data_IF_312175070131
#
_entry.id   IF_312175070131
#
_cell.length_a   1.000
_cell.length_b   1.000
_cell.length_c   1.000
_cell.angle_alpha   90.00
_cell.angle_beta   90.00
_cell.angle_gamma   90.00
#
_symmetry.space_group_name_H-M   'P 1'
#
loop_
_entity.id
_entity.type
_entity.pdbx_description
1 polymer ?
#
# COMPACT_ATOMS: atom_id res chain seq x y z
N UNK A 1 -11.90 19.52 23.91
CA UNK A 1 -10.89 18.25 23.94
C UNK A 1 -11.24 17.61 22.92
N UNK A 2 -13.11 17.03 23.02
CA UNK A 2 -13.78 16.24 22.35
C UNK A 2 -13.88 15.93 21.28
N UNK A 3 -14.13 17.21 20.47
CA UNK A 3 -14.58 18.04 19.50
C UNK A 3 -13.21 17.87 18.48
N UNK A 4 -12.05 18.00 19.27
CA UNK A 4 -10.40 17.55 18.55
C UNK A 4 -10.17 15.95 18.28
N UNK A 5 -10.48 14.87 18.84
CA UNK A 5 -10.73 13.73 18.35
C UNK A 5 -11.98 13.37 16.96
N UNK A 6 -13.16 14.08 16.97
CA UNK A 6 -13.82 14.20 16.14
C UNK A 6 -13.41 14.74 14.92
N UNK A 7 -13.00 15.52 14.45
CA UNK A 7 -12.07 16.46 13.35
C UNK A 7 -11.51 15.77 12.68
N UNK A 8 -10.48 14.64 13.53
CA UNK A 8 -9.81 13.55 13.19
C UNK A 8 -9.93 12.84 12.48
N UNK A 9 -11.22 12.17 11.94
CA UNK A 9 -11.76 11.15 11.13
C UNK A 9 -12.65 11.83 10.42
N UNK A 10 -12.85 12.95 10.13
CA UNK A 10 -13.53 13.63 9.44
C UNK A 10 -12.69 14.29 7.71
N UNK A 11 -11.51 14.10 7.97
CA UNK A 11 -10.26 14.48 7.56
C UNK A 11 -9.36 13.27 6.86
N UNK A 12 -9.75 12.50 7.39
CA UNK A 12 -9.14 10.88 6.76
C UNK A 12 -9.96 10.67 5.28
N UNK A 13 -10.24 11.59 4.66
CA UNK A 13 -10.77 10.85 3.53
C UNK A 13 -9.73 9.75 2.94
N UNK A 14 -10.58 8.34 2.87
CA UNK A 14 -9.77 7.57 2.21
C UNK A 14 -8.79 7.64 1.19
N UNK A 15 -7.70 8.20 0.42
CA UNK A 15 -7.28 7.82 -0.26
C UNK A 15 -5.37 6.92 0.27
N UNK A 16 -5.70 5.82 1.01
CA UNK A 16 -4.30 4.96 1.13
C UNK A 16 -4.64 3.87 2.13
N UNK A 17 -4.59 2.68 1.50
CA UNK A 17 -4.88 1.76 1.63
C UNK A 17 -3.79 0.57 0.62
N UNK A 18 -2.89 1.33 -0.37
CA UNK A 18 -1.96 0.64 -1.22
C UNK A 18 -0.65 1.67 -0.69
N UNK A 19 -0.18 1.83 0.30
CA UNK A 19 0.77 1.95 0.98
C UNK A 19 1.06 1.54 2.85
N UNK A 20 1.08 0.22 2.68
CA UNK A 20 1.19 -0.79 3.95
C UNK A 20 2.96 -0.76 3.32
N UNK A 21 3.91 0.97 3.97
CA UNK A 21 5.17 0.77 4.00
C UNK A 21 5.54 0.23 5.66
N UNK A 22 5.39 -0.61 5.68
CA UNK A 22 5.81 -1.20 7.25
C UNK A 22 8.00 -0.92 6.89
N UNK A 23 8.05 0.07 8.17
CA UNK A 23 9.75 0.21 8.11
C UNK A 23 9.63 1.84 8.61
N UNK A 24 9.48 2.37 9.95
CA UNK A 24 10.29 3.26 10.21
C UNK A 24 10.94 3.08 11.47
N UNK A 25 12.31 2.79 11.75
CA UNK A 25 12.86 2.40 12.94
C UNK A 25 13.29 4.35 13.58
N UNK A 26 12.69 4.28 14.38
CA UNK A 26 12.40 5.90 15.49
C UNK A 26 13.71 5.68 15.78
N UNK A 27 15.35 5.68 15.31
CA UNK A 27 16.58 6.61 15.71
C UNK A 27 16.66 7.66 15.77
N UNK A 28 16.64 8.46 16.86
CA UNK A 28 17.51 9.57 17.61
C UNK A 28 18.13 9.98 16.56
N UNK A 29 17.63 11.27 16.82
CA UNK A 29 17.95 12.42 16.94
C UNK A 29 19.53 12.70 17.96
N UNK A 30 20.19 13.13 17.04
CA UNK A 30 21.60 13.29 17.72
C UNK A 30 21.90 14.23 17.79
N UNK A 31 22.36 16.20 17.70
CA UNK A 31 22.55 16.96 18.15
C UNK A 31 23.92 16.79 18.98
N UNK A 32 25.01 17.54 18.39
CA UNK A 32 25.86 17.50 19.57
C UNK A 32 27.66 17.38 19.04
N UNK A 33 28.19 18.22 18.53
CA UNK A 33 29.47 18.41 18.61
C UNK A 33 30.10 17.63 19.90
N UNK A 34 31.59 17.22 19.89
CA UNK A 34 32.30 16.67 20.75
C UNK A 34 32.96 15.76 21.05
N UNK A 35 34.35 15.54 20.77
CA UNK A 35 35.88 14.95 20.84
C UNK A 35 35.63 13.51 21.53
N UNK A 36 36.38 12.85 20.43
CA UNK A 36 37.09 11.53 20.86
C UNK A 36 38.56 11.84 21.88
N UNK A 37 38.64 10.79 22.72
CA UNK A 37 40.01 9.67 22.22
C UNK A 37 39.05 8.41 22.61
N UNK A 38 39.68 7.23 22.23
CA UNK A 38 40.89 6.52 21.83
C UNK A 38 41.30 6.05 22.96
N UNK A 39 41.38 4.57 23.54
CA UNK A 39 42.58 3.39 23.65
C UNK A 39 42.32 2.27 22.77
N UNK A 40 43.97 1.81 22.46
CA UNK A 40 43.86 0.85 21.59
C UNK A 40 44.32 -0.38 21.49
N UNK A 41 43.88 -1.87 21.27
CA UNK A 41 44.09 -3.22 21.20
C UNK A 41 44.16 -3.70 19.90
N UNK A 42 45.16 -4.60 19.26
CA UNK A 42 45.75 -5.12 18.38
C UNK A 42 44.59 -5.63 17.09
N UNK A 43 45.89 -5.83 16.10
CA UNK A 43 44.82 -5.81 14.82
C UNK A 43 45.08 -7.14 14.75
N UNK A 44 43.95 -7.64 14.16
CA UNK A 44 43.85 -9.23 13.29
C UNK A 44 43.55 -8.65 11.70
N UNK A 45 44.23 -9.00 11.01
CA UNK A 45 44.16 -8.78 9.68
C UNK A 45 42.84 -10.33 9.24
N UNK A 46 42.19 -9.84 8.23
CA UNK A 46 41.56 -11.04 7.52
C UNK A 46 39.99 -12.21 7.61
N UNK A 47 39.34 -11.16 7.40
CA UNK A 47 38.33 -11.86 6.82
C UNK A 47 37.34 -10.85 6.32
N UNK A 48 36.51 -10.62 4.57
CA UNK A 48 35.66 -9.96 4.35
C UNK A 48 34.48 -10.29 4.53
N UNK A 49 32.99 -10.24 5.51
CA UNK A 49 31.93 -10.54 5.18
C UNK A 49 31.20 -9.87 6.11
N UNK A 50 29.98 -9.45 5.52
CA UNK A 50 28.65 -9.39 4.23
C UNK A 50 28.92 -7.67 4.29
N UNK A 51 29.06 -7.43 3.22
CA UNK A 51 28.12 -6.99 1.99
C UNK A 51 26.65 -7.99 1.87
N UNK A 52 25.84 -7.66 2.86
CA UNK A 52 24.34 -7.72 2.51
C UNK A 52 24.33 -7.96 1.37
N UNK A 53 23.67 -8.44 0.38
CA UNK A 53 23.30 -8.19 -0.79
C UNK A 53 22.06 -7.38 -0.31
N UNK A 54 22.37 -6.35 -1.35
CA UNK A 54 21.60 -5.36 -2.00
C UNK A 54 20.81 -6.63 -2.75
N UNK A 55 20.26 -7.14 -2.94
CA UNK A 55 19.51 -8.12 -3.76
C UNK A 55 19.09 -7.35 -5.02
N UNK A 56 19.93 -6.42 -5.48
CA UNK A 56 20.19 -7.88 -6.98
C UNK A 56 19.13 -8.29 -7.57
N UNK A 57 18.43 -7.72 -8.01
CA UNK A 57 17.93 -8.00 -9.59
C UNK A 57 16.27 -8.41 -9.56
N UNK A 58 15.37 -7.39 -9.92
CA UNK A 58 15.10 -7.47 -11.24
C UNK A 58 14.97 -6.27 -12.17
N UNK A 59 16.34 -5.77 -13.06
CA UNK A 59 16.00 -5.18 -13.76
C UNK A 59 14.57 -5.51 -14.89
N UNK A 60 13.81 -5.10 -15.06
CA UNK A 60 12.36 -5.19 -16.05
C UNK A 60 11.65 -3.95 -15.85
N UNK A 61 10.94 -3.80 -17.75
CA UNK A 61 11.93 -2.25 -18.82
C UNK A 61 10.80 -1.25 -17.93
N UNK A 62 11.43 0.19 -18.36
CA UNK A 62 11.19 0.76 -18.81
C UNK A 62 9.88 0.32 -19.69
N UNK A 63 9.20 -0.73 -20.28
CA UNK A 63 8.11 -0.87 -20.92
C UNK A 63 7.11 -1.14 -20.22
N UNK A 64 6.01 -0.45 -20.91
CA UNK A 64 4.34 -0.43 -19.81
C UNK A 64 4.25 -1.84 -20.34
N UNK A 65 3.71 -2.59 -18.64
CA UNK A 65 3.11 -3.82 -18.81
C UNK A 65 1.66 -3.08 -19.80
N UNK A 66 1.80 -4.09 -21.19
CA UNK A 66 0.69 -4.18 -21.66
C UNK A 66 -0.19 -5.06 -21.37
N UNK A 67 -0.83 -4.41 -20.72
CA UNK A 67 -2.28 -5.54 -19.96
C UNK A 67 -3.27 -5.71 -21.13
N UNK A 68 -3.21 -6.90 -21.22
CA UNK A 68 -4.63 -7.15 -22.20
C UNK A 68 -5.86 -6.69 -21.68
N UNK A 69 -6.89 -6.34 -22.67
CA UNK A 69 -8.01 -5.82 -22.50
C UNK A 69 -8.94 -6.71 -21.36
N UNK A 70 -8.76 -7.93 -21.72
CA UNK A 70 -9.64 -8.84 -20.73
C UNK A 70 -8.94 -8.58 -19.17
N UNK A 71 -7.56 -8.26 -18.97
CA UNK A 71 -6.94 -7.96 -17.85
C UNK A 71 -7.70 -6.92 -17.14
N UNK A 72 -7.44 -5.75 -17.81
CA UNK A 72 -8.09 -4.18 -17.50
C UNK A 72 -10.05 -4.34 -17.47
N UNK A 73 -10.89 -5.24 -18.38
CA UNK A 73 -11.66 -5.12 -17.81
C UNK A 73 -12.21 -5.92 -16.57
N UNK A 74 -11.68 -7.00 -16.36
CA UNK A 74 -11.74 -7.92 -14.81
C UNK A 74 -11.06 -7.05 -13.71
N UNK A 75 -9.86 -6.27 -13.75
CA UNK A 75 -9.51 -5.18 -12.75
C UNK A 75 -10.53 -3.97 -12.61
N UNK A 76 -11.51 -3.38 -13.26
CA UNK A 76 -12.08 -2.62 -13.42
C UNK A 76 -13.50 -2.84 -13.13
N UNK A 77 -13.39 -4.29 -12.83
CA UNK A 77 -14.84 -4.83 -12.06
C UNK A 77 -14.41 -4.82 -10.75
N UNK A 78 -13.15 -5.47 -10.61
CA UNK A 78 -13.01 -5.37 -9.08
C UNK A 78 -13.00 -4.48 -8.09
N UNK A 79 -12.35 -3.21 -8.84
CA UNK A 79 -11.89 -1.90 -8.84
C UNK A 79 -13.21 -1.28 -8.02
N UNK A 80 -14.27 -1.23 -8.72
CA UNK A 80 -15.43 -0.49 -8.67
C UNK A 80 -16.37 -1.03 -7.40
N UNK A 81 -16.20 -2.69 -7.41
CA UNK A 81 -16.86 -3.36 -6.46
C UNK A 81 -16.17 -2.94 -4.87
N UNK A 82 -14.30 -2.83 -4.90
CA UNK A 82 -13.88 -2.57 -3.88
C UNK A 82 -14.05 -1.03 -3.36
N UNK A 83 -14.59 -0.45 -4.29
CA UNK A 83 -15.05 1.13 -3.92
C UNK A 83 -15.95 1.15 -3.44
N UNK A 84 -17.05 0.27 -3.92
CA UNK A 84 -18.51 0.37 -2.85
C UNK A 84 -18.15 -0.36 -1.79
N UNK A 85 -17.13 -1.33 -1.30
CA UNK A 85 -17.15 -2.02 0.23
C UNK A 85 -16.39 -1.22 0.94
N UNK A 86 -15.18 -0.02 0.01
CA UNK A 86 -14.53 0.93 0.81
C UNK A 86 -15.45 1.94 1.64
N UNK A 87 -16.38 2.27 0.59
CA UNK A 87 -17.53 3.46 1.14
C UNK A 87 -18.04 3.01 1.89
N UNK A 88 -18.86 1.76 1.80
CA UNK A 88 -19.20 1.07 2.90
C UNK A 88 -18.74 0.66 4.45
N UNK A 89 -17.47 0.29 4.22
CA UNK A 89 -16.87 0.00 5.97
C UNK A 89 -16.26 1.52 6.36
N UNK A 90 -16.73 2.80 5.61
CA UNK A 90 -15.83 4.30 5.91
C UNK A 90 -17.37 4.38 6.93
N UNK A 91 -18.31 4.24 6.12
CA UNK A 91 -19.65 4.77 6.89
C UNK A 91 -19.98 3.49 8.31
N UNK A 92 -19.71 2.15 8.20
CA UNK A 92 -19.53 1.57 9.18
C UNK A 92 -18.81 2.04 10.26
N UNK A 93 -17.62 2.42 10.16
CA UNK A 93 -16.34 3.05 10.99
C UNK A 93 -16.63 4.05 11.63
N UNK A 94 -17.31 4.89 11.07
CA UNK A 94 -17.48 6.27 11.34
C UNK A 94 -18.53 6.45 12.75
N UNK A 95 -19.21 5.14 12.57
CA UNK A 95 -20.48 5.13 13.60
C UNK A 95 -19.90 4.15 14.63
N UNK A 96 -18.64 3.65 14.75
CA UNK A 96 -17.95 2.79 15.61
C UNK A 96 -16.91 3.55 16.75
N UNK A 97 -17.26 3.68 17.70
CA UNK A 97 -16.38 4.62 18.72
C UNK A 97 -15.59 3.24 19.49
N UNK A 98 -15.50 2.27 19.50
CA UNK A 98 -15.23 1.13 20.11
C UNK A 98 -14.21 0.55 18.73
N UNK A 99 -13.06 -0.03 19.73
CA UNK A 99 -11.42 -0.08 18.71
C UNK A 99 -11.50 -1.94 18.58
N UNK A 100 -12.19 -2.28 19.28
CA UNK A 100 -12.16 -4.03 18.96
C UNK A 100 -13.30 -4.41 17.74
N UNK A 101 -14.03 -3.22 18.03
CA UNK A 101 -15.32 -3.45 16.75
C UNK A 101 -14.66 -2.79 15.38
N UNK A 102 -13.79 -1.83 15.88
CA UNK A 102 -13.89 -1.05 14.42
C UNK A 102 -12.25 -2.37 13.70
N UNK A 103 -11.57 -2.48 14.68
CA UNK A 103 -10.56 -3.66 14.23
C UNK A 103 -11.23 -5.33 13.64
N UNK A 104 -12.43 -5.43 13.77
CA UNK A 104 -13.41 -6.06 13.52
C UNK A 104 -13.90 -6.24 12.07
N UNK A 105 -14.25 -4.80 11.76
CA UNK A 105 -14.63 -4.05 10.50
C UNK A 105 -13.82 -3.82 9.34
N UNK A 106 -12.59 -3.64 10.20
CA UNK A 106 -11.04 -3.54 9.21
C UNK A 106 -10.81 -5.03 8.32
N UNK A 107 -11.15 -5.68 9.26
CA UNK A 107 -10.98 -7.33 9.04
C UNK A 107 -11.64 -7.86 7.97
N UNK A 108 -13.17 -7.58 8.54
CA UNK A 108 -13.92 -7.74 7.52
C UNK A 108 -14.02 -7.17 6.12
N UNK A 109 -13.64 -5.93 6.24
CA UNK A 109 -13.76 -5.21 5.18
C UNK A 109 -12.10 -5.24 3.85
N UNK A 110 -11.03 -6.25 4.44
CA UNK A 110 -9.94 -6.50 3.62
C UNK A 110 -10.72 -8.14 3.40
N UNK A 111 -11.11 -9.17 4.47
CA UNK A 111 -11.58 -10.01 3.63
C UNK A 111 -12.87 -10.18 2.29
N UNK A 112 -13.08 -9.27 2.54
CA UNK A 112 -15.02 -8.89 1.06
C UNK A 112 -13.76 -8.33 0.04
N UNK A 113 -12.79 -7.42 0.31
CA UNK A 113 -12.15 -6.64 -0.68
C UNK A 113 -11.01 -8.16 -1.18
N UNK A 114 -10.28 -9.29 -0.89
CA UNK A 114 -10.03 -10.25 -1.29
C UNK A 114 -10.88 -11.35 -2.48
N UNK A 115 -12.34 -11.73 -1.79
CA UNK A 115 -13.02 -12.21 -2.02
C UNK A 115 -13.52 -11.41 -3.36
N UNK A 116 -13.98 -10.33 -3.77
CA UNK A 116 -14.32 -9.04 -4.88
C UNK A 116 -13.26 -9.57 -5.83
N UNK A 117 -11.97 -9.77 -5.65
CA UNK A 117 -11.12 -9.66 -6.36
C UNK A 117 -10.97 -10.83 -7.31
N UNK A 118 -10.99 -12.23 -6.11
CA UNK A 118 -11.13 -13.45 -6.67
C UNK A 118 -12.39 -14.06 -7.50
N UNK A 119 -13.88 -13.38 -7.33
CA UNK A 119 -14.94 -13.15 -8.13
C UNK A 119 -14.81 -12.94 -9.35
N UNK A 120 -13.76 -11.84 -9.40
CA UNK A 120 -13.61 -11.17 -10.86
C UNK A 120 -12.75 -12.13 -11.61
N UNK A 121 -12.19 -13.32 -11.65
CA UNK A 121 -11.58 -14.19 -12.06
C UNK A 121 -10.20 -13.81 -12.48
N UNK A 122 -9.88 -13.00 -10.88
CA UNK A 122 -8.69 -12.54 -10.95
C UNK A 122 -7.73 -12.67 -9.45
N UNK A 123 -6.37 -12.96 -9.45
CA UNK A 123 -5.31 -13.38 -8.04
C UNK A 123 -5.29 -12.13 -7.37
N UNK A 124 -4.87 -12.06 -6.35
CA UNK A 124 -4.45 -10.93 -5.53
C UNK A 124 -3.12 -10.41 -5.68
N UNK A 125 -2.30 -11.36 -6.52
CA UNK A 125 -1.38 -10.90 -7.31
C UNK A 125 -1.69 -10.17 -8.86
N UNK A 126 -2.04 -10.61 -8.85
CA UNK A 126 -2.22 -10.44 -11.17
C UNK A 126 -2.91 -8.91 -10.18
N UNK A 127 -4.22 -8.75 -9.56
CA UNK A 127 -4.32 -7.02 -9.22
C UNK A 127 -3.44 -6.28 -8.55
N UNK A 128 -2.55 -7.10 -7.75
CA UNK A 128 -1.02 -5.96 -7.39
C UNK A 128 -0.23 -5.63 -8.44
N UNK A 129 0.15 -6.51 -9.63
CA UNK A 129 0.63 -6.39 -10.57
C UNK A 129 -0.11 -5.22 -11.87
N UNK A 130 -1.73 -5.00 -11.40
CA UNK A 130 -1.92 -4.01 -12.46
C UNK A 130 -1.73 -2.72 -11.93
N UNK A 131 -2.16 -2.72 -10.53
CA UNK A 131 -1.75 -1.29 -9.57
C UNK A 131 -0.45 -1.08 -9.76
N UNK A 132 0.04 -1.51 -9.69
CA UNK A 132 2.09 -1.39 -9.50
C UNK A 132 2.23 -0.80 -11.06
N UNK A 133 1.28 -1.40 -12.35
CA UNK A 133 1.58 -1.05 -13.95
C UNK A 133 0.71 0.29 -13.86
N UNK A 134 -0.94 0.55 -13.49
CA UNK A 134 -0.93 1.64 -13.25
C UNK A 134 -0.36 3.06 -12.49
N UNK A 135 0.48 2.68 -11.63
CA UNK A 135 1.11 3.89 -10.77
C UNK A 135 2.12 3.74 -11.40
N UNK A 136 2.43 3.38 -12.57
CA UNK A 136 4.43 3.36 -13.40
C UNK A 136 3.92 4.03 -14.60
N UNK A 137 2.42 4.00 -15.10
CA UNK A 137 2.50 4.71 -16.27
C UNK A 137 0.83 5.38 -16.86
N UNK A 138 0.69 6.80 -16.46
CA UNK A 138 -0.40 7.58 -16.59
C UNK A 138 -1.37 7.31 -17.49
N UNK A 139 -1.07 6.93 -18.76
CA UNK A 139 -1.98 6.77 -19.81
C UNK A 139 -2.79 5.60 -19.36
N UNK A 140 -2.28 4.29 -18.86
CA UNK A 140 -3.01 3.32 -18.52
C UNK A 140 -3.68 3.82 -17.44
N UNK A 141 -3.11 4.25 -16.44
CA UNK A 141 -4.56 4.91 -15.41
C UNK A 141 -5.32 5.83 -15.67
N UNK A 142 -5.46 6.70 -16.62
CA UNK A 142 -6.44 7.48 -17.42
C UNK A 142 -7.44 6.23 -18.26
N UNK A 143 -6.88 5.33 -18.44
CA UNK A 143 -7.61 4.30 -19.76
C UNK A 143 -8.66 3.42 -18.30
N UNK A 144 -8.25 3.08 -17.53
CA UNK A 144 -8.87 2.53 -16.58
C UNK A 144 -9.76 3.61 -15.54
N UNK A 145 -9.41 4.79 -15.51
CA UNK A 145 -10.57 5.42 -14.64
C UNK A 145 -11.63 5.78 -15.50
N UNK A 146 -11.56 5.78 -17.18
CA UNK A 146 -12.72 5.92 -18.22
C UNK A 146 -13.62 4.99 -18.40
N UNK A 147 -12.26 3.17 -17.76
CA UNK A 147 -13.63 2.38 -17.85
C UNK A 147 -14.02 2.08 -16.75
N UNK A 148 -13.57 2.16 -15.26
CA UNK A 148 -14.23 2.51 -14.19
C UNK A 148 -15.44 3.40 -14.37
N UNK A 149 -15.79 4.62 -14.93
CA UNK A 149 -16.73 5.58 -15.06
C UNK A 149 -17.76 5.26 -16.30
N UNK A 150 -17.10 4.61 -17.11
CA UNK A 150 -18.60 3.86 -18.11
C UNK A 150 -19.24 2.48 -17.76
N UNK A 151 -18.87 2.03 -16.31
CA UNK A 151 -19.53 0.90 -16.17
C UNK A 151 -20.28 1.50 -15.22
N UNK A 152 -19.94 2.56 -14.54
CA UNK A 152 -21.02 2.73 -12.82
C UNK A 152 -21.99 3.91 -14.04
N UNK A 153 -21.75 4.16 -14.96
CA UNK A 153 -23.36 5.30 -15.35
C UNK A 153 -24.42 4.05 -15.79
#
# INVERSE_FOLDING_TARGET
MKDMMLNYYKHLALPACLALVFGMPLSAQAQGAGAQPSDQGPPTEGAPAENAPAEGGAGQPGGGVDLDDQTKEKFVGAYVEIKDVQQKYTKKLEDVSNEDKARELQKEAQAEMVEIVESNDMSVNEYNEVVGAISSDPELRMEIEEMAQARSN
#
